data_IF_521031701170
#
_entry.id   IF_521031701170
#
_cell.length_a   1.000
_cell.length_b   1.000
_cell.length_c   1.000
_cell.angle_alpha   90.00
_cell.angle_beta   90.00
_cell.angle_gamma   90.00
#
_symmetry.space_group_name_H-M   'P 1'
#
loop_
_entity.id
_entity.type
_entity.pdbx_description
1 polymer ?
#
# COMPACT_ATOMS: atom_id res chain seq x y z
N UNK A 1 3.97 -12.65 32.02
CA UNK A 1 4.69 -11.52 31.91
C UNK A 1 3.78 -10.59 32.30
N UNK A 2 4.16 -9.24 32.93
CA UNK A 2 3.05 -8.64 33.72
C UNK A 2 3.05 -7.33 32.00
N UNK A 3 1.68 -7.39 31.93
CA UNK A 3 1.46 -6.14 31.23
C UNK A 3 1.74 -4.77 31.70
N UNK A 4 2.62 -4.36 31.54
CA UNK A 4 3.05 -2.86 32.00
C UNK A 4 3.13 -2.35 30.59
N UNK A 5 2.11 -1.07 30.82
CA UNK A 5 1.99 0.00 29.55
C UNK A 5 3.52 0.66 29.58
N UNK A 6 4.26 0.52 28.12
CA UNK A 6 5.23 0.90 27.23
C UNK A 6 5.09 2.46 28.13
N UNK A 7 6.52 2.79 29.20
CA UNK A 7 6.69 4.13 29.42
C UNK A 7 7.94 4.45 28.75
N UNK A 8 7.98 6.01 28.96
CA UNK A 8 9.41 6.80 28.20
C UNK A 8 10.64 6.56 29.33
N UNK A 9 11.60 6.21 28.68
CA UNK A 9 13.10 5.29 29.20
C UNK A 9 13.75 7.01 29.94
N UNK A 10 13.37 8.08 29.58
CA UNK A 10 13.81 9.38 29.96
C UNK A 10 12.68 9.80 31.47
N UNK A 11 10.92 9.68 30.98
CA UNK A 11 10.21 10.71 31.25
C UNK A 11 9.50 9.73 32.24
N UNK A 12 9.35 8.37 32.05
CA UNK A 12 8.19 7.80 32.41
C UNK A 12 6.90 7.89 32.21
N UNK A 13 6.67 8.39 31.19
CA UNK A 13 5.49 8.94 30.59
C UNK A 13 4.97 7.75 29.32
N UNK A 14 3.86 7.12 29.41
CA UNK A 14 3.17 5.91 29.10
C UNK A 14 3.17 6.61 27.18
N UNK A 15 3.58 5.65 26.68
CA UNK A 15 4.13 5.52 25.32
C UNK A 15 2.92 5.22 24.25
N UNK A 16 3.19 5.97 23.41
CA UNK A 16 1.42 5.09 22.15
C UNK A 16 2.25 5.24 20.65
N UNK A 17 1.45 4.78 19.95
CA UNK A 17 1.58 4.73 18.78
C UNK A 17 3.38 4.56 18.21
N UNK A 18 4.33 5.08 17.29
CA UNK A 18 5.85 4.81 17.57
C UNK A 18 6.42 4.77 18.33
N UNK A 19 5.75 5.75 19.50
CA UNK A 19 6.90 6.08 20.21
C UNK A 19 7.63 4.93 21.12
N UNK A 20 6.05 3.62 21.25
CA UNK A 20 6.47 2.48 21.94
C UNK A 20 7.71 1.47 21.35
N UNK A 21 8.11 1.63 20.31
CA UNK A 21 8.84 1.42 19.33
C UNK A 21 10.49 1.86 19.90
N UNK A 22 10.35 3.18 19.43
CA UNK A 22 11.72 4.29 20.26
C UNK A 22 11.86 4.24 22.12
N UNK A 23 11.04 3.78 22.47
CA UNK A 23 11.73 3.75 24.10
C UNK A 23 11.32 5.19 24.35
N UNK A 24 11.46 6.56 23.66
CA UNK A 24 11.05 7.38 23.80
C UNK A 24 9.89 8.76 23.20
N UNK A 25 9.47 9.52 24.59
CA UNK A 25 7.89 10.13 23.89
C UNK A 25 8.68 11.30 22.84
N UNK A 26 7.84 12.11 22.02
CA UNK A 26 7.76 12.95 21.61
C UNK A 26 8.77 14.26 22.06
N UNK A 27 8.07 14.68 23.56
CA UNK A 27 8.87 15.86 24.19
C UNK A 27 10.48 15.36 24.14
N UNK A 28 10.46 14.22 24.58
CA UNK A 28 11.70 13.76 25.26
C UNK A 28 12.79 13.78 24.22
N UNK A 29 12.07 13.31 22.96
CA UNK A 29 12.91 13.47 22.05
C UNK A 29 13.56 14.67 20.80
N UNK A 30 12.51 15.61 21.16
CA UNK A 30 12.51 17.03 20.62
C UNK A 30 13.61 17.81 21.81
N UNK A 31 13.46 16.85 22.90
CA UNK A 31 14.93 17.90 24.02
C UNK A 31 16.17 17.39 23.36
N UNK A 32 15.97 15.71 22.77
CA UNK A 32 17.49 15.30 22.49
C UNK A 32 18.26 16.14 21.22
N UNK A 33 17.04 16.32 20.60
CA UNK A 33 17.69 16.78 18.87
C UNK A 33 17.46 18.51 19.19
N UNK A 34 17.06 19.13 19.86
CA UNK A 34 17.64 20.50 20.26
C UNK A 34 18.62 20.61 21.54
N UNK A 35 18.85 19.98 22.26
CA UNK A 35 20.08 19.64 23.17
C UNK A 35 21.58 19.32 21.64
N UNK A 36 21.42 18.00 21.28
CA UNK A 36 22.20 18.17 20.60
C UNK A 36 22.83 19.25 19.71
N UNK A 37 21.64 20.19 18.91
CA UNK A 37 21.94 20.98 18.10
C UNK A 37 22.74 22.17 18.83
N UNK A 38 22.28 22.39 20.03
CA UNK A 38 22.95 23.38 21.04
C UNK A 38 24.67 23.49 21.58
N UNK A 39 24.77 21.43 21.56
CA UNK A 39 26.45 21.55 21.54
C UNK A 39 26.99 21.52 20.40
N UNK A 40 26.04 21.13 18.98
CA UNK A 40 26.76 21.14 17.91
C UNK A 40 26.76 22.52 17.52
N UNK A 41 26.49 23.64 18.12
CA UNK A 41 26.78 25.07 17.69
C UNK A 41 27.95 25.74 18.50
N UNK A 42 28.15 24.99 19.73
CA UNK A 42 29.15 25.55 20.52
C UNK A 42 30.39 25.33 20.41
N UNK A 43 30.39 24.45 19.12
CA UNK A 43 31.71 24.03 18.46
C UNK A 43 32.58 24.59 17.22
N UNK A 44 31.32 25.48 16.88
CA UNK A 44 31.50 25.82 15.78
C UNK A 44 31.45 27.49 15.19
N UNK A 45 31.80 28.13 16.39
CA UNK A 45 31.59 29.65 16.65
C UNK A 45 33.02 30.37 16.93
N UNK A 46 33.09 30.32 16.21
CA UNK A 46 34.77 31.67 15.83
C UNK A 46 34.98 31.79 14.32
N UNK A 47 35.04 33.10 14.22
CA UNK A 47 35.29 34.09 12.72
C UNK A 47 34.12 33.70 11.78
N UNK A 48 33.47 34.38 11.60
CA UNK A 48 32.87 36.09 10.86
C UNK A 48 32.44 36.83 10.76
N UNK A 49 32.71 38.20 10.22
CA UNK A 49 32.74 39.64 10.81
C UNK A 49 31.29 39.75 9.50
N UNK A 50 30.90 41.00 10.28
CA UNK A 50 29.57 41.10 9.53
C UNK A 50 29.96 41.90 8.47
N UNK A 51 28.93 41.56 7.09
CA UNK A 51 29.02 42.38 6.14
C UNK A 51 27.94 41.96 5.04
N UNK A 52 26.94 43.53 5.14
CA UNK A 52 26.39 44.34 3.62
C UNK A 52 25.11 43.65 3.76
N UNK A 53 23.93 44.41 4.06
CA UNK A 53 22.72 44.36 3.67
C UNK A 53 22.78 45.03 2.32
N UNK A 54 22.28 43.86 1.50
CA UNK A 54 21.96 44.49 0.01
C UNK A 54 19.88 45.07 -0.35
N UNK A 55 19.91 45.93 -0.58
CA UNK A 55 18.54 46.48 -0.64
C UNK A 55 17.77 45.70 -2.02
N UNK A 56 16.62 45.35 -1.53
CA UNK A 56 15.64 44.55 -2.58
C UNK A 56 15.16 45.57 -3.10
N UNK A 57 15.75 45.04 -4.62
CA UNK A 57 15.04 45.95 -5.89
C UNK A 57 13.80 45.52 -5.83
N UNK A 58 12.53 46.09 -6.30
CA UNK A 58 11.26 45.97 -6.53
C UNK A 58 10.67 45.43 -7.81
N UNK A 59 11.82 45.28 -8.31
CA UNK A 59 11.43 44.64 -9.76
C UNK A 59 10.88 42.66 -10.38
N UNK A 60 11.98 42.56 -8.97
CA UNK A 60 11.63 40.75 -8.83
C UNK A 60 10.16 40.37 -8.83
N UNK A 61 9.07 41.05 -7.96
CA UNK A 61 7.83 40.67 -7.60
C UNK A 61 6.98 40.64 -8.73
N UNK A 62 7.43 41.27 -9.97
CA UNK A 62 6.43 41.55 -10.87
C UNK A 62 6.72 40.37 -12.18
N UNK A 63 7.91 39.79 -12.27
CA UNK A 63 8.28 38.80 -12.63
C UNK A 63 7.30 37.14 -12.26
N UNK A 64 7.13 37.30 -10.94
CA UNK A 64 6.62 36.32 -10.18
C UNK A 64 5.16 35.93 -10.52
N UNK A 65 4.64 37.11 -10.21
CA UNK A 65 3.22 37.02 -10.70
C UNK A 65 2.54 36.89 -11.70
N UNK A 66 3.26 37.61 -13.03
CA UNK A 66 3.21 37.42 -14.07
C UNK A 66 3.00 35.19 -14.55
N UNK A 67 4.23 34.84 -14.17
CA UNK A 67 4.48 33.26 -14.35
C UNK A 67 3.15 32.26 -13.43
N UNK A 68 2.67 33.09 -12.54
CA UNK A 68 1.46 32.70 -11.48
C UNK A 68 0.25 32.77 -12.87
N UNK A 69 -0.30 33.87 -13.26
CA UNK A 69 -1.35 33.76 -13.71
C UNK A 69 -1.28 32.86 -15.40
N UNK A 70 -0.19 33.15 -16.33
CA UNK A 70 0.12 32.14 -16.75
C UNK A 70 -0.18 30.42 -16.55
N UNK A 71 0.19 30.34 -15.70
CA UNK A 71 0.26 29.04 -15.28
C UNK A 71 -1.01 28.05 -14.45
N UNK A 72 -1.77 29.31 -14.34
CA UNK A 72 -3.43 29.38 -13.52
C UNK A 72 -4.32 28.88 -15.04
N UNK A 73 -3.78 29.46 -15.98
CA UNK A 73 -4.67 29.89 -17.31
C UNK A 73 -4.41 27.90 -18.20
N UNK A 74 -3.37 27.81 -17.59
CA UNK A 74 -2.84 26.31 -18.57
C UNK A 74 -3.57 24.89 -18.03
N UNK A 75 -3.91 25.35 -16.30
CA UNK A 75 -4.71 23.59 -15.62
C UNK A 75 -6.25 24.46 -15.99
N UNK A 76 -6.87 25.22 -16.64
CA UNK A 76 -8.35 25.46 -16.44
C UNK A 76 -8.67 24.77 -17.82
N UNK A 77 -7.50 24.91 -19.23
CA UNK A 77 -8.37 23.89 -20.20
C UNK A 77 -7.87 22.24 -20.32
N UNK A 78 -7.08 22.04 -19.15
CA UNK A 78 -6.72 20.30 -19.15
C UNK A 78 -8.07 19.95 -18.24
N UNK A 79 -8.76 20.69 -17.38
CA UNK A 79 -9.90 20.24 -16.76
C UNK A 79 -11.12 20.49 -17.13
N UNK A 80 -11.82 20.47 -18.23
CA UNK A 80 -12.60 20.44 -19.19
C UNK A 80 -13.28 19.43 -19.49
N UNK A 81 -14.53 18.51 -19.05
CA UNK A 81 -14.53 17.17 -19.70
C UNK A 81 -15.40 17.24 -20.40
N UNK A 82 -14.42 15.69 -21.70
CA UNK A 82 -15.21 15.58 -22.64
C UNK A 82 -16.75 14.82 -22.22
N UNK A 83 -17.38 15.25 -23.08
CA UNK A 83 -18.77 14.96 -23.14
C UNK A 83 -19.29 13.63 -22.85
N UNK A 84 -20.40 13.42 -21.95
CA UNK A 84 -21.31 12.02 -21.52
C UNK A 84 -21.75 11.54 -22.96
N UNK A 85 -20.56 11.02 -23.89
CA UNK A 85 -21.40 10.20 -25.08
C UNK A 85 -22.51 8.97 -24.78
N UNK A 86 -23.43 9.12 -24.28
CA UNK A 86 -24.22 8.00 -24.12
C UNK A 86 -23.96 6.68 -25.26
N UNK A 87 -23.47 5.93 -24.97
CA UNK A 87 -22.74 4.63 -25.64
C UNK A 87 -24.21 3.66 -25.81
N UNK A 88 -24.48 3.12 -27.08
CA UNK A 88 -25.73 2.14 -27.30
C UNK A 88 -25.81 1.17 -26.51
N UNK A 89 -26.75 0.66 -26.47
CA UNK A 89 -27.34 -0.44 -25.86
C UNK A 89 -26.82 -1.83 -25.61
N UNK A 90 -26.72 -2.85 -25.23
CA UNK A 90 -25.98 -3.92 -25.47
C UNK A 90 -27.15 -5.07 -25.71
N UNK A 91 -26.90 -5.36 -26.68
CA UNK A 91 -27.88 -6.33 -27.56
C UNK A 91 -27.87 -7.73 -26.56
N UNK A 92 -28.81 -8.38 -26.90
CA UNK A 92 -28.91 -9.83 -25.92
C UNK A 92 -28.17 -10.95 -26.28
N UNK A 93 -27.07 -11.35 -25.78
CA UNK A 93 -26.41 -12.54 -25.97
C UNK A 93 -27.07 -13.60 -26.17
N UNK A 94 -27.58 -14.31 -26.97
CA UNK A 94 -28.29 -15.43 -27.60
C UNK A 94 -27.42 -16.94 -26.55
N UNK A 95 -28.13 -17.05 -25.44
CA UNK A 95 -27.42 -18.77 -24.33
C UNK A 95 -27.49 -19.54 -25.38
N UNK A 96 -25.86 -19.63 -25.82
CA UNK A 96 -25.33 -21.25 -26.00
C UNK A 96 -25.50 -22.26 -25.19
N UNK A 97 -26.44 -23.18 -25.57
CA UNK A 97 -26.86 -24.67 -24.55
C UNK A 97 -24.98 -25.49 -24.56
N UNK A 98 -24.89 -25.90 -23.81
CA UNK A 98 -23.55 -26.75 -23.95
C UNK A 98 -23.99 -28.50 -24.17
N UNK A 99 -23.47 -29.53 -25.13
CA UNK A 99 -24.08 -30.36 -25.26
C UNK A 99 -23.57 -31.41 -23.78
N UNK A 100 -24.25 -32.35 -23.97
CA UNK A 100 -24.21 -32.97 -22.69
C UNK A 100 -22.84 -33.78 -22.98
N UNK A 101 -21.58 -33.88 -21.40
CA UNK A 101 -20.61 -34.25 -21.57
C UNK A 101 -20.95 -36.18 -21.61
N UNK A 102 -20.31 -36.80 -21.95
CA UNK A 102 -20.46 -38.28 -21.51
C UNK A 102 -20.19 -38.75 -20.15
N UNK A 103 -20.71 -39.24 -19.36
CA UNK A 103 -20.90 -39.72 -18.09
C UNK A 103 -19.39 -40.58 -17.82
N UNK A 104 -18.55 -40.30 -16.64
CA UNK A 104 -17.24 -40.82 -16.68
C UNK A 104 -17.53 -41.91 -15.66
N UNK A 105 -16.77 -42.65 -15.83
CA UNK A 105 -16.46 -44.21 -15.51
C UNK A 105 -16.15 -44.17 -13.96
N UNK A 106 -16.95 -44.91 -13.15
CA UNK A 106 -16.78 -44.81 -11.08
C UNK A 106 -15.18 -45.27 -11.07
N UNK A 107 -14.06 -44.73 -10.62
CA UNK A 107 -12.81 -45.01 -10.18
C UNK A 107 -12.91 -45.92 -8.69
N UNK A 108 -13.02 -46.77 -8.67
CA UNK A 108 -12.85 -47.24 -6.67
C UNK A 108 -12.28 -46.29 -6.20
N UNK A 109 -12.97 -46.07 -5.07
CA UNK A 109 -12.65 -45.11 -3.99
C UNK A 109 -11.94 -46.02 -3.49
N UNK A 110 -10.55 -45.55 -2.69
CA UNK A 110 -9.93 -46.10 -1.64
C UNK A 110 -10.68 -45.83 -0.52
N UNK A 111 -10.31 -46.68 0.09
CA UNK A 111 -11.32 -46.71 1.83
C UNK A 111 -10.96 -45.36 2.52
N UNK A 112 -11.86 -45.32 2.97
CA UNK A 112 -12.60 -43.95 3.97
C UNK A 112 -11.99 -44.38 5.51
N UNK A 113 -10.76 -44.44 5.90
CA UNK A 113 -10.33 -43.67 7.31
C UNK A 113 -11.09 -42.58 7.95
N UNK A 114 -10.91 -43.26 9.05
CA UNK A 114 -12.40 -42.82 9.88
C UNK A 114 -11.74 -41.57 10.20
N UNK A 115 -12.25 -40.04 9.86
CA UNK A 115 -11.68 -38.82 10.28
C UNK A 115 -12.18 -38.36 11.70
N UNK A 116 -10.94 -38.90 12.68
CA UNK A 116 -11.35 -38.28 13.67
C UNK A 116 -11.74 -36.91 14.50
N UNK A 117 -12.74 -36.14 14.56
CA UNK A 117 -13.38 -34.93 15.10
C UNK A 117 -11.76 -34.00 14.99
N UNK A 118 -11.38 -33.14 13.75
CA UNK A 118 -10.59 -32.18 13.70
C UNK A 118 -11.16 -31.43 15.06
N UNK A 119 -10.35 -30.81 15.85
CA UNK A 119 -11.19 -30.51 17.14
C UNK A 119 -10.81 -28.92 16.27
N UNK A 120 -12.28 -28.21 16.62
CA UNK A 120 -12.71 -27.18 16.19
C UNK A 120 -11.72 -25.71 16.51
N UNK A 121 -10.48 -25.01 16.06
CA UNK A 121 -9.54 -24.05 16.46
C UNK A 121 -10.17 -23.67 17.56
N UNK A 122 -9.51 -23.41 18.35
CA UNK A 122 -10.71 -23.24 19.84
C UNK A 122 -10.22 -21.53 19.86
N UNK A 123 -11.35 -21.12 19.98
CA UNK A 123 -11.36 -19.35 20.39
C UNK A 123 -10.44 -18.86 21.50
N UNK A 124 -9.80 -17.86 20.90
CA UNK A 124 -9.00 -17.44 22.37
C UNK A 124 -9.76 -15.61 22.02
N UNK A 125 -10.19 -15.57 22.96
CA UNK A 125 -10.42 -13.78 23.23
C UNK A 125 -9.53 -12.94 23.05
N UNK A 126 -10.20 -11.76 22.48
CA UNK A 126 -9.12 -10.99 21.74
C UNK A 126 -8.36 -10.38 23.20
N UNK A 127 -7.38 -10.61 23.47
CA UNK A 127 -6.27 -9.63 23.91
C UNK A 127 -6.53 -8.19 24.36
N UNK A 128 -6.69 -7.66 25.74
CA UNK A 128 -6.94 -5.94 25.49
C UNK A 128 -6.30 -5.56 24.76
N UNK A 129 -4.96 -5.27 24.87
CA UNK A 129 -4.17 -4.53 24.32
C UNK A 129 -4.21 -4.77 22.27
N UNK A 130 -4.98 -6.19 21.84
CA UNK A 130 -5.18 -6.12 20.73
C UNK A 130 -6.19 -5.68 20.36
N UNK A 131 -7.27 -5.76 21.26
CA UNK A 131 -8.60 -4.71 20.88
C UNK A 131 -8.17 -3.24 20.76
N UNK A 132 -7.79 -2.57 21.79
CA UNK A 132 -7.36 -0.85 21.94
C UNK A 132 -6.48 -0.94 20.02
N UNK A 133 -5.67 -1.42 20.06
CA UNK A 133 -4.67 -1.22 19.44
C UNK A 133 -5.59 -1.26 17.53
N UNK A 134 -6.37 -2.52 17.78
CA UNK A 134 -7.47 -2.36 16.58
C UNK A 134 -8.30 -1.38 16.35
N UNK A 135 -8.89 -0.91 17.60
CA UNK A 135 -10.03 -0.08 17.51
C UNK A 135 -9.23 1.39 17.18
N UNK A 136 -7.76 1.79 17.70
CA UNK A 136 -7.22 2.79 17.10
C UNK A 136 -6.90 3.04 15.81
N UNK A 137 -6.59 1.89 15.14
CA UNK A 137 -6.19 1.71 13.43
C UNK A 137 -7.42 1.79 13.44
N UNK A 138 -8.47 1.30 13.60
CA UNK A 138 -9.87 1.64 12.72
C UNK A 138 -10.29 2.85 12.58
N UNK A 139 -9.99 3.74 13.60
CA UNK A 139 -10.31 4.95 14.04
C UNK A 139 -9.28 5.97 13.04
N UNK A 140 -7.76 5.42 12.97
CA UNK A 140 -7.28 6.51 11.81
C UNK A 140 -7.63 6.00 10.31
N UNK A 141 -8.10 5.05 10.38
CA UNK A 141 -8.53 4.31 8.83
C UNK A 141 -9.52 5.07 8.05
N UNK A 142 -10.59 5.11 9.37
CA UNK A 142 -11.83 5.90 8.98
C UNK A 142 -11.81 7.78 8.71
N UNK A 143 -10.31 8.12 9.82
CA UNK A 143 -9.87 9.47 9.52
C UNK A 143 -9.32 9.45 8.16
N UNK A 144 -8.66 8.72 7.38
CA UNK A 144 -8.09 8.23 6.68
C UNK A 144 -6.39 9.10 6.84
N UNK A 145 -5.94 8.78 8.24
CA UNK A 145 -4.40 9.36 9.10
C UNK A 145 -3.64 8.27 8.15
N UNK A 146 -3.44 8.07 7.10
CA UNK A 146 -2.46 6.76 6.54
C UNK A 146 -1.42 7.21 6.80
N UNK A 147 -0.62 8.11 6.98
CA UNK A 147 0.63 8.89 7.67
C UNK A 147 0.48 8.55 8.98
N UNK A 148 0.09 8.62 9.89
CA UNK A 148 -0.14 7.88 11.19
C UNK A 148 0.00 6.56 11.38
N UNK A 149 -0.61 5.77 10.48
CA UNK A 149 -0.86 4.70 10.58
C UNK A 149 0.53 3.69 10.27
N UNK A 150 1.29 4.54 8.61
CA UNK A 150 2.46 3.84 8.53
C UNK A 150 3.31 4.33 9.62
N UNK A 151 3.52 5.03 10.53
CA UNK A 151 4.22 5.67 11.13
C UNK A 151 3.92 4.78 12.67
N UNK A 152 2.79 3.93 12.81
CA UNK A 152 2.73 3.43 14.46
C UNK A 152 2.25 1.97 14.22
N UNK A 153 2.45 1.22 12.78
CA UNK A 153 1.96 0.51 12.43
C UNK A 153 2.75 -0.39 11.13
N UNK A 154 3.25 -0.04 10.20
CA UNK A 154 3.84 -0.34 9.44
C UNK A 154 5.34 -0.11 9.11
N UNK A 155 5.81 0.96 9.85
CA UNK A 155 7.30 1.55 10.13
C UNK A 155 8.13 0.54 10.89
N UNK A 156 7.84 0.84 11.95
CA UNK A 156 8.11 -0.14 12.70
C UNK A 156 8.39 -1.67 12.39
N UNK A 157 7.66 -2.44 11.17
CA UNK A 157 7.69 -3.87 10.75
C UNK A 157 9.55 -3.63 9.72
N UNK A 158 10.76 -3.66 10.37
CA UNK A 158 11.80 -4.05 9.96
C UNK A 158 11.75 -5.09 8.94
N UNK A 159 10.84 -5.99 8.30
CA UNK A 159 10.56 -6.97 7.50
C UNK A 159 10.33 -6.39 5.99
N UNK A 160 8.75 -6.07 6.22
CA UNK A 160 8.04 -5.94 5.31
C UNK A 160 7.81 -4.84 4.45
N UNK A 161 8.30 -3.71 5.01
CA UNK A 161 8.37 -2.24 4.82
C UNK A 161 9.50 -2.40 3.77
N UNK A 162 10.89 -2.48 4.18
CA UNK A 162 12.06 -3.14 3.50
C UNK A 162 12.14 -3.92 2.45
N UNK A 163 11.27 -4.81 2.44
CA UNK A 163 11.04 -6.34 1.47
C UNK A 163 10.06 -4.94 0.00
N UNK A 164 8.96 -4.29 0.26
CA UNK A 164 8.49 -3.87 -0.06
C UNK A 164 9.61 -2.80 -1.10
N UNK A 165 10.36 -2.04 -0.63
CA UNK A 165 11.30 -1.14 -0.84
C UNK A 165 11.76 -1.42 -1.85
N UNK A 166 12.16 -2.91 -1.48
CA UNK A 166 13.75 -3.54 -2.21
C UNK A 166 12.59 -3.66 -4.03
N UNK A 167 11.65 -3.89 -3.46
CA UNK A 167 11.09 -4.74 -4.50
C UNK A 167 10.01 -3.73 -5.82
N UNK A 168 10.24 -2.81 -5.15
CA UNK A 168 9.51 -1.20 -6.26
C UNK A 168 10.90 -0.99 -6.60
N UNK A 169 12.06 -0.73 -5.84
CA UNK A 169 12.98 -0.72 -6.53
C UNK A 169 13.74 -1.68 -7.94
N UNK A 170 13.22 -2.57 -7.73
CA UNK A 170 13.65 -4.01 -8.96
C UNK A 170 12.58 -3.62 -10.04
N UNK A 171 11.47 -2.91 -9.67
CA UNK A 171 10.26 -2.62 -11.04
C UNK A 171 10.43 -1.54 -11.28
N UNK A 172 11.05 -0.01 -10.97
CA UNK A 172 10.96 0.86 -11.48
C UNK A 172 12.35 1.55 -12.02
N UNK A 173 13.99 1.31 -11.51
CA UNK A 173 15.39 1.27 -11.95
C UNK A 173 15.61 0.15 -12.07
N UNK A 174 15.21 -1.55 -11.76
CA UNK A 174 16.25 -2.65 -11.68
C UNK A 174 15.39 -3.18 -13.01
N UNK A 175 15.84 -5.15 -12.85
CA UNK A 175 15.85 -5.54 -13.86
C UNK A 175 13.73 -5.53 -14.63
N UNK A 176 12.96 -5.05 -13.58
CA UNK A 176 11.48 -5.37 -13.85
C UNK A 176 11.23 -4.05 -14.76
N UNK A 177 12.29 -2.70 -15.03
CA UNK A 177 11.51 -1.91 -15.24
C UNK A 177 11.25 -1.58 -16.57
N UNK A 178 12.42 -2.54 -17.70
CA UNK A 178 11.38 -2.67 -18.84
C UNK A 178 10.10 -3.44 -18.87
N UNK A 179 9.56 -4.50 -18.58
CA UNK A 179 8.69 -4.80 -17.88
C UNK A 179 7.34 -3.48 -17.66
N UNK A 180 7.94 -3.03 -16.49
CA UNK A 180 7.00 -1.99 -16.03
C UNK A 180 6.71 -0.99 -17.08
N UNK A 181 7.31 -0.58 -17.52
CA UNK A 181 7.62 0.87 -18.73
C UNK A 181 6.30 -0.11 -19.90
N UNK A 182 6.72 -1.30 -20.32
CA UNK A 182 5.88 -1.88 -21.27
C UNK A 182 4.55 -1.98 -21.15
N UNK A 183 4.23 -2.70 -20.01
CA UNK A 183 2.82 -3.49 -19.56
C UNK A 183 2.24 -1.93 -18.75
N UNK A 184 2.66 -0.85 -18.20
CA UNK A 184 1.87 0.31 -17.63
C UNK A 184 1.44 0.85 -19.30
N UNK A 185 2.25 1.06 -20.03
CA UNK A 185 1.95 1.65 -21.38
C UNK A 185 0.63 0.36 -22.01
N UNK A 186 0.72 -0.63 -22.04
CA UNK A 186 -0.17 -1.70 -22.30
C UNK A 186 -1.62 -0.98 -21.43
N UNK A 187 -1.26 -1.28 -20.16
CA UNK A 187 -2.73 -0.36 -19.37
C UNK A 187 -3.48 0.38 -19.77
N UNK A 188 -2.16 1.87 -20.03
CA UNK A 188 -2.90 3.41 -20.36
C UNK A 188 -3.46 2.73 -22.17
N UNK A 189 -3.32 2.62 -23.36
CA UNK A 189 -2.92 2.16 -24.24
C UNK A 189 -4.15 1.56 -24.89
N UNK A 190 -3.99 0.13 -24.11
CA UNK A 190 -5.36 -0.91 -24.42
C UNK A 190 -6.30 -1.14 -23.20
N UNK A 191 -6.08 -0.82 -22.36
CA UNK A 191 -7.37 -0.79 -21.23
C UNK A 191 -6.98 -1.54 -20.26
N UNK A 192 -7.79 -1.87 -19.42
CA UNK A 192 -7.66 -2.67 -17.92
C UNK A 192 -8.04 -4.27 -18.59
N UNK A 193 -8.74 -4.32 -18.99
CA UNK A 193 -9.43 -5.58 -19.52
C UNK A 193 -8.28 -6.51 -20.24
N UNK A 194 -7.84 -5.75 -21.49
CA UNK A 194 -7.04 -6.47 -22.02
C UNK A 194 -5.90 -6.79 -21.63
N UNK A 195 -5.22 -5.90 -20.66
CA UNK A 195 -3.45 -6.15 -19.88
C UNK A 195 -3.88 -7.02 -19.09
N UNK A 196 -5.08 -7.02 -18.45
CA UNK A 196 -5.42 -8.63 -17.96
C UNK A 196 -5.25 -9.93 -18.08
N UNK A 197 -5.66 -9.81 -19.65
CA UNK A 197 -5.68 -10.97 -20.09
C UNK A 197 -4.12 -11.46 -20.48
N UNK A 198 -3.65 -10.26 -20.77
CA UNK A 198 -1.94 -10.70 -21.05
C UNK A 198 -1.47 -10.73 -19.75
N UNK A 199 -1.71 -10.26 -18.77
CA UNK A 199 -0.66 -10.77 -17.93
C UNK A 199 -0.78 -12.00 -17.31
N UNK A 200 -2.29 -12.90 -17.41
CA UNK A 200 -2.63 -13.60 -17.11
C UNK A 200 -2.13 -15.03 -18.27
N UNK A 201 -1.78 -14.49 -19.33
CA UNK A 201 -0.89 -15.40 -20.60
C UNK A 201 0.55 -15.48 -20.27
N UNK A 202 0.74 -14.44 -19.51
CA UNK A 202 2.55 -14.01 -19.15
C UNK A 202 2.45 -14.77 -18.04
N UNK A 203 1.75 -15.47 -17.21
CA UNK A 203 1.56 -16.56 -16.09
C UNK A 203 1.59 -15.39 -14.56
N UNK A 204 1.43 -14.25 -14.77
CA UNK A 204 0.70 -13.78 -13.45
C UNK A 204 -0.07 -14.35 -12.88
N UNK A 205 -0.14 -14.72 -11.58
CA UNK A 205 -1.13 -15.19 -10.50
C UNK A 205 -2.34 -14.25 -10.33
N UNK A 206 -1.98 -12.79 -9.90
CA UNK A 206 -2.89 -11.77 -9.73
C UNK A 206 -3.32 -10.41 -10.74
N UNK A 207 -3.42 -10.82 -11.91
CA UNK A 207 -3.17 -10.18 -13.09
C UNK A 207 -4.40 -8.79 -13.17
N UNK A 208 -5.27 -8.93 -12.10
CA UNK A 208 -6.09 -7.50 -11.48
C UNK A 208 -5.36 -6.85 -10.96
N UNK A 209 -4.67 -6.98 -9.79
CA UNK A 209 -3.82 -6.71 -8.93
C UNK A 209 -2.58 -5.87 -9.77
N UNK A 210 -2.06 -6.86 -10.23
CA UNK A 210 -0.92 -6.24 -10.92
C UNK A 210 -1.21 -4.83 -12.09
N UNK A 211 -2.49 -5.06 -12.60
CA UNK A 211 -2.86 -4.19 -13.67
C UNK A 211 -2.99 -2.76 -12.72
N UNK A 212 -3.78 -2.88 -11.65
CA UNK A 212 -4.19 -1.98 -10.84
C UNK A 212 -2.75 -1.12 -9.95
N UNK A 213 -1.98 -1.98 -9.76
CA UNK A 213 -0.62 -1.38 -9.38
C UNK A 213 -0.18 -0.88 -10.71
N UNK A 214 0.03 -1.22 -11.20
CA UNK A 214 0.98 -0.15 -12.75
C UNK A 214 0.07 0.83 -13.14
N UNK A 215 -1.32 0.56 -12.84
CA UNK A 215 -2.21 2.34 -13.48
C UNK A 215 -1.76 3.27 -12.19
N UNK A 216 -1.85 2.16 -11.01
CA UNK A 216 -1.33 3.40 -9.68
C UNK A 216 -0.03 4.00 -9.91
N UNK A 217 0.98 2.88 -10.36
CA UNK A 217 2.58 3.26 -10.70
C UNK A 217 2.42 4.64 -11.14
N UNK A 218 1.65 4.18 -12.67
CA UNK A 218 2.01 5.08 -13.94
C UNK A 218 1.20 6.71 -13.84
N UNK A 219 0.39 6.63 -12.71
CA UNK A 219 -0.68 7.96 -12.64
C UNK A 219 0.62 8.85 -11.23
N UNK A 220 1.05 8.09 -10.63
CA UNK A 220 1.37 8.63 -9.44
C UNK A 220 2.99 8.81 -9.31
N UNK A 221 3.79 9.83 -9.96
CA UNK A 221 5.21 10.20 -9.69
C UNK A 221 5.90 9.65 -8.38
N UNK A 222 5.08 10.06 -7.51
CA UNK A 222 5.73 9.88 -5.89
C UNK A 222 5.63 8.42 -5.65
N UNK A 223 4.93 7.68 -6.44
CA UNK A 223 5.40 6.30 -6.36
C UNK A 223 5.94 5.49 -6.99
N UNK A 224 6.15 5.77 -7.94
CA UNK A 224 7.46 5.47 -9.22
C UNK A 224 8.12 6.13 -9.70
N UNK A 225 8.72 7.52 -9.26
CA UNK A 225 9.34 8.31 -10.09
C UNK A 225 11.02 7.81 -9.34
N UNK A 226 11.98 7.50 -10.08
CA UNK A 226 13.16 7.02 -9.97
C UNK A 226 14.00 8.19 -9.08
N UNK A 227 13.76 9.51 -9.39
CA UNK A 227 14.02 10.66 -8.66
C UNK A 227 13.96 10.53 -6.73
N UNK A 228 12.18 9.95 -7.06
CA UNK A 228 11.91 9.48 -5.26
C UNK A 228 12.11 8.96 -4.35
N UNK A 229 12.87 9.52 -3.12
CA UNK A 229 13.52 8.05 -2.46
C UNK A 229 12.34 6.77 -2.49
N UNK A 230 13.46 5.97 -2.33
CA UNK A 230 12.64 4.43 -2.16
C UNK A 230 11.71 4.49 -0.78
N UNK A 231 11.89 5.11 0.62
CA UNK A 231 11.65 4.85 1.33
C UNK A 231 10.20 5.74 1.16
N UNK A 232 9.79 7.00 0.54
CA UNK A 232 8.33 7.52 -0.24
C UNK A 232 7.96 6.93 -1.08
N UNK A 233 8.46 6.03 -1.82
CA UNK A 233 7.49 5.35 -2.90
C UNK A 233 6.78 4.01 -2.43
N UNK A 234 7.78 3.45 -1.53
CA UNK A 234 7.00 2.33 -0.47
C UNK A 234 5.99 3.14 0.35
N UNK A 235 5.93 3.94 1.25
CA UNK A 235 4.51 4.61 1.63
C UNK A 235 3.88 5.03 0.87
N UNK A 236 3.91 5.48 -0.36
CA UNK A 236 2.78 5.84 -1.15
C UNK A 236 2.04 4.92 -1.87
N UNK A 237 2.67 4.03 -2.42
CA UNK A 237 2.40 2.13 -2.27
C UNK A 237 1.24 1.43 -1.34
N UNK A 238 1.76 1.33 0.02
CA UNK A 238 1.50 1.17 1.18
C UNK A 238 0.12 2.02 1.48
N UNK A 239 -0.05 2.92 1.13
CA UNK A 239 -1.20 3.84 1.52
C UNK A 239 -2.38 3.55 0.22
N UNK A 240 -1.84 3.55 -0.99
CA UNK A 240 -2.70 2.65 -2.40
C UNK A 240 -3.19 1.31 -1.69
N UNK A 241 -2.11 0.54 -1.31
CA UNK A 241 -2.83 -0.97 -1.03
C UNK A 241 -4.15 -1.06 0.38
N UNK A 242 -3.49 0.10 1.39
CA UNK A 242 -4.66 0.29 2.64
C UNK A 242 -5.82 0.03 2.03
N UNK A 243 -5.70 1.64 0.91
CA UNK A 243 -6.62 2.70 0.62
C UNK A 243 -7.68 1.25 -0.68
N UNK A 244 -7.11 0.30 -1.02
CA UNK A 244 -7.95 -0.23 -1.99
C UNK A 244 -8.39 -1.07 -1.10
N UNK A 245 -7.86 -1.67 -0.16
CA UNK A 245 -8.64 -2.81 1.08
C UNK A 245 -9.59 -2.41 1.66
N UNK A 246 -9.46 -1.09 2.34
CA UNK A 246 -10.84 -0.70 3.55
C UNK A 246 -11.62 0.45 2.88
N UNK A 247 -10.91 1.57 1.85
CA UNK A 247 -11.59 2.29 1.58
C UNK A 247 -13.06 2.40 0.56
N UNK A 248 -13.93 1.12 0.68
CA UNK A 248 -15.34 0.42 0.96
C UNK A 248 -16.42 0.22 1.79
N UNK A 249 -15.75 0.19 2.90
CA UNK A 249 -15.95 0.21 4.30
C UNK A 249 -16.34 0.82 4.89
N UNK A 250 -17.83 1.08 5.92
CA UNK A 250 -18.05 1.54 7.00
C UNK A 250 -17.24 1.43 8.92
N UNK A 251 -15.77 2.08 8.35
CA UNK A 251 -14.91 1.68 9.71
C UNK A 251 -14.98 2.41 10.69
N UNK A 252 -15.84 3.59 11.43
CA UNK A 252 -16.29 4.60 11.54
C UNK A 252 -17.49 3.38 13.36
N UNK A 253 -17.79 2.58 12.89
CA UNK A 253 -19.01 1.71 13.18
C UNK A 253 -18.24 0.43 13.50
N UNK A 254 -17.30 0.04 12.72
CA UNK A 254 -16.87 -0.99 12.62
C UNK A 254 -16.78 -2.05 14.23
N UNK A 255 -17.28 -3.09 14.72
CA UNK A 255 -16.63 -3.41 15.83
C UNK A 255 -15.97 -4.82 15.44
N UNK A 256 -15.45 -5.14 16.42
CA UNK A 256 -14.11 -6.47 16.71
C UNK A 256 -14.70 -7.49 16.96
N UNK A 257 -14.33 -8.23 16.15
CA UNK A 257 -15.14 -9.64 16.49
C UNK A 257 -14.58 -9.96 17.65
N UNK A 258 -15.52 -11.13 18.16
CA UNK A 258 -15.13 -11.37 20.20
C UNK A 258 -13.75 -12.35 19.88
N UNK A 259 -13.44 -12.93 18.51
CA UNK A 259 -12.77 -13.90 18.35
C UNK A 259 -11.35 -13.82 17.94
N UNK A 260 -10.11 -14.01 18.26
CA UNK A 260 -8.85 -13.88 17.63
C UNK A 260 -8.64 -14.95 17.30
N UNK A 261 -7.67 -15.58 16.28
CA UNK A 261 -6.71 -16.63 15.71
C UNK A 261 -5.70 -16.46 16.64
N UNK A 262 -4.37 -16.75 17.26
CA UNK A 262 -3.40 -16.44 17.58
C UNK A 262 -2.17 -18.08 17.26
N UNK A 263 -1.40 -17.55 16.79
CA UNK A 263 -0.30 -18.55 15.83
C UNK A 263 0.89 -18.11 16.25
N UNK A 264 1.57 -18.07 17.77
CA UNK A 264 3.07 -17.49 17.65
C UNK A 264 2.60 -16.11 18.25
N UNK A 265 3.39 -15.58 17.30
CA UNK A 265 3.81 -14.02 17.61
C UNK A 265 2.39 -13.45 16.24
N UNK A 266 1.82 -14.38 15.83
CA UNK A 266 1.15 -13.74 14.62
C UNK A 266 -0.78 -14.16 15.89
N UNK A 267 -1.27 -12.89 15.18
CA UNK A 267 -2.79 -12.39 16.24
C UNK A 267 -3.86 -12.29 15.05
N UNK A 268 -4.97 -12.98 14.66
CA UNK A 268 -5.41 -12.33 13.62
C UNK A 268 -6.83 -12.04 14.60
N UNK A 269 -7.41 -10.59 13.90
CA UNK A 269 -8.84 -9.69 14.74
C UNK A 269 -9.70 -9.84 13.53
N UNK A 270 -10.80 -10.56 13.72
CA UNK A 270 -12.29 -9.99 12.58
C UNK A 270 -12.69 -8.71 13.02
N UNK A 271 -13.17 -8.65 12.20
CA UNK A 271 -13.71 -7.70 11.72
C UNK A 271 -15.56 -7.30 11.63
N UNK A 272 -16.55 -7.00 12.12
CA UNK A 272 -17.70 -6.95 11.84
C UNK A 272 -17.73 -5.24 11.22
N UNK A 273 -17.71 -5.08 9.70
CA UNK A 273 -18.15 -3.70 9.15
C UNK A 273 -19.35 -3.69 8.04
N UNK A 274 -19.54 -2.99 7.78
CA UNK A 274 -20.81 -2.80 6.54
C UNK A 274 -19.88 -2.41 5.52
N UNK A 275 -20.52 -2.29 4.30
CA UNK A 275 -19.53 -1.99 2.81
C UNK A 275 -19.22 -3.22 2.35
N UNK A 276 -18.81 -2.25 1.38
CA UNK A 276 -18.06 -3.71 -0.21
C UNK A 276 -16.49 -2.82 0.01
N UNK A 277 -15.67 -3.80 0.29
CA UNK A 277 -14.02 -3.16 -0.13
C UNK A 277 -13.85 -3.37 -1.59
N UNK A 278 -13.00 -1.87 -1.73
CA UNK A 278 -12.79 -1.64 -3.00
C UNK A 278 -12.24 -2.23 -4.31
N UNK A 279 -11.57 -3.00 -3.41
CA UNK A 279 -11.01 -3.97 -4.81
C UNK A 279 -10.27 -5.06 -3.94
N UNK A 280 -10.26 -6.23 -4.66
CA UNK A 280 -9.79 -7.89 -4.45
C UNK A 280 -8.21 -7.42 -3.93
N UNK A 281 -7.46 -7.54 -2.89
CA UNK A 281 -6.16 -7.29 -2.66
C UNK A 281 -5.77 -9.23 -2.48
N UNK A 282 -4.93 -9.94 -3.33
CA UNK A 282 -4.88 -11.23 -2.52
C UNK A 282 -4.26 -12.26 -2.03
N UNK A 283 -4.45 -12.62 -1.16
CA UNK A 283 -4.15 -13.19 0.56
C UNK A 283 -4.36 -12.20 1.90
N UNK A 284 -4.97 -11.08 1.19
CA UNK A 284 -6.14 -10.56 2.46
C UNK A 284 -7.52 -10.04 2.56
N UNK A 285 -8.06 -10.18 3.90
CA UNK A 285 -9.18 -10.90 3.94
C UNK A 285 -9.74 -8.34 4.55
N UNK A 286 -10.38 -7.84 3.98
CA UNK A 286 -10.18 -6.33 4.83
C UNK A 286 -11.12 -6.65 5.94
N UNK A 287 -12.13 -7.66 6.54
CA UNK A 287 -12.16 -7.90 7.41
C UNK A 287 -11.83 -8.86 8.52
N UNK A 288 -10.83 -9.04 8.55
CA UNK A 288 -9.70 -9.57 9.32
C UNK A 288 -8.16 -8.13 9.09
N UNK A 289 -7.98 -8.14 10.43
CA UNK A 289 -6.38 -7.81 11.01
C UNK A 289 -5.82 -8.15 11.19
N UNK A 290 -4.39 -8.35 10.65
CA UNK A 290 -3.44 -9.64 10.88
C UNK A 290 -2.53 -8.57 11.59
N UNK A 291 -1.86 -8.95 12.47
CA UNK A 291 -0.83 -8.50 13.69
C UNK A 291 -0.19 -9.39 14.05
N UNK A 292 1.22 -8.57 13.50
CA UNK A 292 2.35 -9.55 14.37
C UNK A 292 2.48 -8.82 15.53
N UNK A 293 3.39 -9.46 16.91
CA UNK A 293 3.35 -9.07 18.03
C UNK A 293 4.76 -9.54 18.39
N UNK A 294 5.08 -7.56 18.87
CA UNK A 294 6.27 -7.70 19.48
C UNK A 294 5.88 -7.19 20.65
N UNK A 295 7.38 -6.79 21.66
CA UNK A 295 7.55 -6.73 22.60
C UNK A 295 7.33 -5.49 23.04
N UNK A 296 7.18 -4.74 22.21
CA UNK A 296 7.34 -3.16 22.27
C UNK A 296 5.71 -2.62 22.19
N UNK A 297 4.66 -3.69 21.02
CA UNK A 297 4.07 -3.26 20.35
C UNK A 297 3.41 -4.49 18.95
N UNK A 298 2.66 -3.90 18.45
CA UNK A 298 2.14 -4.77 17.65
C UNK A 298 2.19 -3.91 16.20
N UNK A 299 2.48 -4.61 15.24
CA UNK A 299 2.68 -3.99 13.52
C UNK A 299 1.68 -5.00 12.66
N UNK A 300 1.13 -4.14 11.73
CA UNK A 300 0.31 -4.61 11.07
C UNK A 300 0.89 -5.71 9.82
N UNK A 301 0.62 -6.81 9.79
CA UNK A 301 0.69 -7.39 8.80
C UNK A 301 0.40 -7.38 7.01
N UNK A 302 0.45 -7.43 6.02
CA UNK A 302 0.19 -6.68 5.01
C UNK A 302 1.26 -8.10 3.79
N UNK A 303 0.29 -8.85 3.12
CA UNK A 303 0.62 -9.85 2.08
C UNK A 303 1.29 -8.70 1.10
N UNK A 304 1.35 -7.58 1.21
CA UNK A 304 1.75 -6.29 0.69
C UNK A 304 3.21 -6.77 -0.07
N UNK A 305 4.34 -6.70 0.57
CA UNK A 305 5.46 -7.28 0.00
C UNK A 305 5.73 -8.44 -0.57
N UNK A 306 4.83 -9.59 -0.90
CA UNK A 306 4.95 -11.00 -1.22
C UNK A 306 4.68 -10.59 -2.40
N UNK A 307 3.66 -9.91 -2.58
CA UNK A 307 2.54 -9.52 -3.58
C UNK A 307 3.51 -8.57 -4.76
N UNK A 308 4.70 -7.88 -4.12
CA UNK A 308 4.97 -6.77 -5.22
C UNK A 308 6.44 -7.63 -5.45
N UNK A 309 6.84 -8.57 -4.56
CA UNK A 309 8.08 -9.36 -5.41
C UNK A 309 7.48 -10.19 -6.27
N UNK A 310 6.06 -10.58 -6.08
CA UNK A 310 5.41 -11.38 -7.51
C UNK A 310 5.82 -10.35 -8.19
N UNK A 311 5.08 -9.39 -8.81
CA UNK A 311 5.04 -8.17 -9.50
C UNK A 311 6.30 -7.80 -10.33
N UNK A 312 7.19 -7.89 -9.53
CA UNK A 312 8.64 -7.59 -9.60
C UNK A 312 9.20 -8.88 -10.86
N UNK A 313 8.81 -10.11 -10.21
CA UNK A 313 9.66 -11.08 -11.08
C UNK A 313 8.39 -11.33 -12.10
N UNK A 314 7.14 -11.01 -12.14
CA UNK A 314 6.65 -11.20 -13.58
C UNK A 314 7.60 -10.06 -14.45
N UNK A 315 7.51 -9.04 -14.32
CA UNK A 315 8.14 -7.60 -14.84
C UNK A 315 9.37 -7.85 -15.43
N UNK A 316 10.73 -8.70 -14.91
CA UNK A 316 11.17 -9.14 -15.25
C UNK A 316 11.70 -10.03 -16.04
N UNK A 317 10.57 -10.95 -16.70
CA UNK A 317 10.22 -11.48 -17.71
C UNK A 317 10.38 -10.87 -18.85
N UNK A 318 11.13 -11.23 -19.64
CA UNK A 318 11.52 -10.55 -21.56
C UNK A 318 10.17 -10.43 -21.84
N UNK A 319 9.89 -9.02 -22.07
CA UNK A 319 8.47 -8.53 -22.92
C UNK A 319 8.26 -9.34 -24.04
N UNK A 320 7.04 -10.25 -23.87
CA UNK A 320 6.32 -10.11 -25.44
C UNK A 320 6.76 -9.84 -26.44
N UNK A 321 7.71 -10.33 -27.82
CA UNK A 321 8.09 -9.70 -29.05
C UNK A 321 6.14 -9.08 -29.43
N UNK A 322 6.71 -7.89 -29.24
CA UNK A 322 5.11 -7.36 -29.94
C UNK A 322 5.79 -7.39 -31.82
N UNK A 323 4.71 -8.50 -32.23
CA UNK A 323 4.89 -8.85 -33.29
C UNK A 323 4.84 -7.62 -34.35
N UNK A 324 5.83 -7.43 -35.01
CA UNK A 324 5.74 -6.66 -35.75
C UNK A 324 4.37 -6.55 -36.78
N UNK A 325 3.55 -5.61 -36.54
CA UNK A 325 2.90 -5.38 -37.43
C UNK A 325 3.09 -5.51 -38.94
N UNK A 326 2.78 -6.69 -39.87
CA UNK A 326 2.87 -6.62 -41.19
C UNK A 326 2.88 -4.94 -41.62
N UNK A 327 4.20 -4.43 -42.21
CA UNK A 327 4.14 -3.04 -42.43
C UNK A 327 3.33 -3.19 -43.64
N UNK A 328 2.19 -2.94 -44.07
CA UNK A 328 1.62 -2.55 -44.91
C UNK A 328 2.26 -1.98 -46.24
N UNK A 329 2.47 -2.82 -47.39
CA UNK A 329 3.51 -2.73 -48.35
C UNK A 329 2.54 -1.51 -48.96
N UNK A 330 3.36 -0.29 -49.28
CA UNK A 330 2.40 0.82 -50.44
C UNK A 330 2.05 0.12 -51.70
#
# INVERSE_FOLDING_TARGET
>A
MADGEPTCVECGRPLAGRERFEGKCAACREDELLGAAGEAAADGESARAPGDAHPRSPKRGLVLLALLVAGGAMVVVFLWPFGSGEGPEPEPTRAVRPAPAAAPTPVASPAKLPAGPVAAPRSVPVPARALAETKELLSLLAAKDYERILDNYCEPDDEDLPRVRRALDHIVVGAGAAGFRYWSRTAIRQGALKTIARLRAAGDPHPVYTTELLTHLARHPQASGAHVPAQRRARNVVIWHLTGLYGGLRLAGARVAPMATRTGDHLVVGLECEGTAGGVRPGEDPRRVHWRVRPEGMVLQLALAERIETVARVLAQPVPATNPQPRSAP
#
